data_IF_834565128167
#
_entry.id   IF_834565128167
#
_cell.length_a   1.000
_cell.length_b   1.000
_cell.length_c   1.000
_cell.angle_alpha   90.00
_cell.angle_beta   90.00
_cell.angle_gamma   90.00
#
_symmetry.space_group_name_H-M   'P 1'
#
loop_
_entity.id
_entity.type
_entity.pdbx_description
1 polymer ?
#
# COMPACT_ATOMS: atom_id res chain seq x y z
N UNK A 1 -8.20 -6.68 42.56
CA UNK A 1 -7.27 -7.33 41.04
C UNK A 1 -8.36 -6.96 40.21
N UNK A 2 -9.67 -6.23 40.01
CA UNK A 2 -9.72 -5.59 38.95
C UNK A 2 -9.03 -4.67 37.84
N UNK A 3 -8.48 -3.48 39.07
CA UNK A 3 -7.79 -2.95 38.47
C UNK A 3 -6.33 -2.66 38.06
N UNK A 4 -6.03 -3.89 38.59
CA UNK A 4 -4.49 -4.36 37.93
C UNK A 4 -4.59 -4.98 36.75
N UNK A 5 -5.89 -5.94 36.37
CA UNK A 5 -6.24 -6.87 35.34
C UNK A 5 -6.73 -5.90 33.84
N UNK A 6 -7.29 -4.39 34.01
CA UNK A 6 -7.98 -3.50 33.30
C UNK A 6 -6.47 -2.78 32.94
N UNK A 7 -5.28 -2.41 34.25
CA UNK A 7 -4.53 -1.67 33.82
C UNK A 7 -3.60 -2.62 32.37
N UNK A 8 -3.66 -3.79 32.84
CA UNK A 8 -2.51 -4.81 32.31
C UNK A 8 -2.67 -5.08 30.82
N UNK A 9 -4.65 -5.51 30.67
CA UNK A 9 -5.26 -5.52 29.04
C UNK A 9 -5.17 -3.88 28.29
N UNK A 10 -5.36 -2.79 29.08
CA UNK A 10 -4.66 -1.31 28.30
C UNK A 10 -3.82 -1.26 27.98
N UNK A 11 -2.60 -2.02 28.32
CA UNK A 11 -1.25 -1.90 27.97
C UNK A 11 -1.22 -2.48 26.77
N UNK A 12 -1.55 -3.76 27.08
CA UNK A 12 -1.40 -4.98 25.84
C UNK A 12 -1.86 -4.16 24.39
N UNK A 13 -3.13 -3.44 25.30
CA UNK A 13 -3.93 -3.34 23.40
C UNK A 13 -3.45 -1.73 23.03
N UNK A 14 -2.92 -0.88 23.80
CA UNK A 14 -1.75 0.05 23.54
C UNK A 14 -0.69 -0.49 22.76
N UNK A 15 -0.12 -1.48 23.17
CA UNK A 15 1.11 -2.02 22.38
C UNK A 15 0.86 -2.37 21.37
N UNK A 16 -0.57 -3.19 20.91
CA UNK A 16 -1.26 -3.79 19.40
C UNK A 16 -1.22 -2.51 18.72
N UNK A 17 -2.04 -1.52 19.34
CA UNK A 17 -2.24 -0.36 18.47
C UNK A 17 -1.18 0.54 17.74
N UNK A 18 -0.20 0.44 18.52
CA UNK A 18 1.32 0.92 18.66
C UNK A 18 2.18 0.01 17.22
N UNK A 19 1.71 -1.08 17.69
CA UNK A 19 2.64 -1.96 16.54
C UNK A 19 1.42 -1.63 14.95
N UNK A 20 0.50 -1.42 14.90
CA UNK A 20 -0.10 -1.76 13.79
C UNK A 20 -0.29 -0.31 13.60
N UNK A 21 0.18 0.66 14.25
CA UNK A 21 0.32 2.24 13.79
C UNK A 21 1.62 2.70 13.27
N UNK A 22 2.87 2.11 13.89
CA UNK A 22 3.67 1.79 13.40
C UNK A 22 3.94 1.25 11.93
N UNK A 23 3.37 0.02 11.61
CA UNK A 23 3.79 -0.67 10.73
C UNK A 23 2.82 0.02 9.34
N UNK A 24 1.69 0.91 9.66
CA UNK A 24 1.13 1.39 8.64
C UNK A 24 1.61 3.13 8.36
N UNK A 25 2.12 3.58 9.15
CA UNK A 25 3.14 4.63 8.97
C UNK A 25 4.30 4.60 7.67
N UNK A 26 4.95 3.28 8.15
CA UNK A 26 6.06 2.72 7.36
C UNK A 26 5.66 2.34 5.62
N UNK A 27 4.04 2.08 5.84
CA UNK A 27 3.78 1.63 4.73
C UNK A 27 3.41 2.63 3.50
N UNK A 28 2.79 3.73 4.45
CA UNK A 28 2.35 5.17 4.03
C UNK A 28 3.70 6.06 3.67
N UNK A 29 4.07 6.02 4.08
CA UNK A 29 5.58 6.99 4.34
C UNK A 29 5.00 8.27 4.41
N UNK A 30 5.59 9.42 4.01
CA UNK A 30 5.50 11.29 3.84
C UNK A 30 3.82 11.57 3.01
N UNK A 31 3.60 10.41 2.55
CA UNK A 31 2.21 10.65 1.54
C UNK A 31 3.00 11.91 0.25
N UNK A 32 4.25 12.00 0.09
CA UNK A 32 4.16 12.84 -1.19
C UNK A 32 4.35 12.50 -2.37
N UNK A 33 3.79 13.52 -3.17
CA UNK A 33 3.80 12.96 -4.76
C UNK A 33 5.29 12.32 -5.47
N UNK A 34 6.65 12.41 -4.86
CA UNK A 34 7.77 11.85 -5.33
C UNK A 34 7.81 10.64 -4.45
N UNK A 35 6.87 10.29 -3.42
CA UNK A 35 7.38 8.97 -3.14
C UNK A 35 6.04 7.87 -3.87
N UNK A 36 5.34 8.19 -4.91
CA UNK A 36 4.82 7.54 -5.30
C UNK A 36 4.86 6.50 -6.09
N UNK A 37 4.16 5.58 -6.10
CA UNK A 37 4.43 4.03 -6.34
C UNK A 37 3.99 3.92 -7.73
N UNK A 38 2.91 4.51 -8.14
CA UNK A 38 2.36 4.40 -9.86
C UNK A 38 1.79 5.79 -9.70
N UNK A 39 1.77 6.17 -11.63
CA UNK A 39 1.35 7.51 -12.15
C UNK A 39 0.33 6.60 -12.93
N UNK A 40 -1.02 7.32 -13.21
CA UNK A 40 -2.46 7.05 -13.30
C UNK A 40 -2.59 8.49 -15.03
N UNK A 41 -1.92 8.18 -15.83
CA UNK A 41 -2.20 9.85 -17.10
C UNK A 41 -3.28 9.24 -17.78
N UNK A 42 -4.57 9.78 -17.93
CA UNK A 42 -5.69 9.69 -18.14
C UNK A 42 -5.62 10.27 -19.63
N UNK A 43 -4.76 11.56 -19.61
CA UNK A 43 -4.81 11.95 -21.19
C UNK A 43 -3.89 11.30 -22.43
N UNK A 44 -3.14 10.36 -21.71
CA UNK A 44 -2.28 9.36 -22.53
C UNK A 44 -2.47 8.05 -22.37
N UNK A 45 -3.76 7.78 -21.72
CA UNK A 45 -4.02 6.07 -21.67
C UNK A 45 -3.17 5.29 -21.04
N UNK A 46 -2.20 5.72 -19.88
CA UNK A 46 -1.47 5.38 -19.52
C UNK A 46 -1.34 4.78 -18.13
N UNK A 47 -0.83 3.68 -17.38
CA UNK A 47 -0.48 3.96 -16.06
C UNK A 47 0.42 3.09 -15.61
N UNK A 48 2.53 3.89 -14.79
CA UNK A 48 3.36 4.03 -15.21
C UNK A 48 3.65 3.03 -13.47
N UNK A 49 3.97 1.97 -13.37
CA UNK A 49 4.48 1.44 -11.78
C UNK A 49 5.89 2.18 -11.89
N UNK A 50 6.46 2.63 -10.71
CA UNK A 50 7.53 3.55 -10.44
C UNK A 50 8.70 2.22 -9.97
N UNK A 51 8.15 0.93 -9.11
CA UNK A 51 8.77 0.10 -8.59
C UNK A 51 9.34 -0.74 -9.97
N UNK A 52 9.02 -1.02 -10.63
CA UNK A 52 9.59 -1.68 -12.24
C UNK A 52 9.61 -0.94 -13.21
N UNK A 53 9.64 0.23 -13.16
CA UNK A 53 9.47 1.15 -14.40
C UNK A 53 8.52 0.14 -15.44
N UNK A 54 7.74 -0.20 -15.56
CA UNK A 54 7.23 -0.46 -16.82
C UNK A 54 5.73 0.43 -16.44
N UNK A 55 5.18 1.06 -17.81
CA UNK A 55 4.27 1.03 -18.20
C UNK A 55 3.19 0.28 -19.05
N UNK A 56 2.02 0.65 -18.68
CA UNK A 56 0.52 -0.52 -19.36
C UNK A 56 -0.34 0.61 -19.69
N UNK A 57 -0.78 0.76 -20.97
CA UNK A 57 -2.10 1.32 -21.98
C UNK A 57 -3.39 0.94 -21.61
N UNK A 58 -4.68 1.37 -21.90
CA UNK A 58 -5.76 1.15 -21.40
C UNK A 58 -6.21 1.09 -20.21
N UNK A 59 -5.94 2.52 -19.77
CA UNK A 59 -6.18 2.66 -18.21
C UNK A 59 -7.55 2.61 -17.68
N UNK A 60 -8.70 2.71 -18.82
CA UNK A 60 -10.07 2.08 -18.52
C UNK A 60 -10.24 0.50 -17.95
N UNK A 61 -9.46 -0.24 -19.11
CA UNK A 61 -9.59 -1.83 -18.37
C UNK A 61 -9.03 -1.96 -17.54
N UNK A 62 -8.22 -1.26 -17.19
CA UNK A 62 -7.09 -1.65 -15.89
C UNK A 62 -8.13 -1.41 -14.24
N UNK A 63 -8.96 0.18 -15.16
CA UNK A 63 -9.56 0.51 -13.65
C UNK A 63 -10.74 -0.25 -13.49
N UNK A 64 -11.38 -0.90 -14.92
CA UNK A 64 -12.61 -1.79 -14.46
C UNK A 64 -12.06 -3.39 -14.33
N UNK A 65 -10.87 -3.59 -13.68
CA UNK A 65 -10.64 -4.94 -12.85
C UNK A 65 -9.56 -5.64 -13.24
N UNK A 66 -9.04 -5.74 -14.74
CA UNK A 66 -8.37 -6.35 -15.32
C UNK A 66 -6.44 -6.37 -15.03
N UNK A 67 -6.43 -6.14 -13.86
CA UNK A 67 -5.50 -6.04 -12.98
C UNK A 67 -4.49 -7.34 -12.81
N UNK A 68 -5.04 -8.53 -13.36
CA UNK A 68 -3.84 -9.57 -13.62
C UNK A 68 -2.77 -9.59 -13.95
N UNK A 69 -2.50 -9.10 -15.26
CA UNK A 69 -1.45 -8.60 -15.90
C UNK A 69 -0.38 -7.99 -15.38
N UNK A 70 -0.84 -6.93 -14.43
CA UNK A 70 0.06 -6.06 -13.71
C UNK A 70 0.69 -6.53 -12.42
N UNK A 71 -0.40 -7.57 -11.88
CA UNK A 71 0.16 -8.12 -10.46
C UNK A 71 1.13 -9.47 -10.63
N UNK A 72 1.20 -10.02 -11.94
CA UNK A 72 1.73 -11.11 -12.22
C UNK A 72 3.14 -10.69 -12.87
N UNK A 73 3.35 -9.43 -13.38
CA UNK A 73 4.65 -8.83 -13.76
C UNK A 73 5.11 -8.32 -12.28
N UNK A 74 4.84 -7.83 -11.48
CA UNK A 74 5.42 -7.34 -10.18
C UNK A 74 5.52 -8.81 -8.98
N UNK A 75 4.67 -9.56 -9.44
CA UNK A 75 5.48 -11.02 -8.49
C UNK A 75 6.52 -11.50 -8.25
N UNK A 76 6.59 -11.46 -10.00
CA UNK A 76 7.98 -12.08 -10.79
C UNK A 76 9.29 -11.17 -10.99
N UNK A 77 8.51 -9.84 -10.49
CA UNK A 77 10.21 -8.52 -10.48
C UNK A 77 10.64 -8.56 -9.08
N UNK A 78 9.54 -8.88 -7.91
CA UNK A 78 9.63 -8.40 -6.24
C UNK A 78 10.06 -10.02 -5.75
N UNK A 79 10.42 -11.09 -6.37
CA UNK A 79 10.42 -12.41 -5.81
C UNK A 79 12.21 -12.52 -6.39
#
# INVERSE_FOLDING_TARGET
MAILEARLLKKKEMQELEKISGKRKAQIGWAKRAEKIRTYNFPQDRLTDHRIKKSWHNIEKILNGDLEPIILVLQSKLS
#
